data_IF_216299733290
#
_entry.id   IF_216299733290
#
_cell.length_a   1.000
_cell.length_b   1.000
_cell.length_c   1.000
_cell.angle_alpha   90.00
_cell.angle_beta   90.00
_cell.angle_gamma   90.00
#
_symmetry.space_group_name_H-M   'P 1'
#
loop_
_entity.id
_entity.type
_entity.pdbx_description
1 polymer ?
#
# COMPACT_ATOMS: atom_id res chain seq x y z
N UNK A 1 -9.60 -25.15 -24.61
CA UNK A 1 -7.88 -24.68 -24.75
C UNK A 1 -8.11 -23.88 -23.52
N UNK A 2 -7.69 -23.96 -22.47
CA UNK A 2 -7.25 -23.19 -21.29
C UNK A 2 -5.65 -22.39 -21.97
N UNK A 3 -5.77 -21.03 -22.33
CA UNK A 3 -4.69 -19.90 -22.44
C UNK A 3 -3.22 -19.94 -21.99
N UNK A 4 -2.52 -19.68 -22.55
CA UNK A 4 -0.92 -19.41 -22.30
C UNK A 4 -0.91 -18.88 -20.31
N UNK A 5 -0.58 -19.84 -19.67
CA UNK A 5 -0.21 -19.64 -18.27
C UNK A 5 0.34 -18.57 -18.08
N UNK A 6 -0.29 -17.70 -17.78
CA UNK A 6 0.68 -15.85 -17.51
C UNK A 6 1.52 -15.74 -16.99
N UNK A 7 2.75 -15.54 -17.88
CA UNK A 7 4.38 -15.09 -17.58
C UNK A 7 3.86 -14.25 -17.00
N UNK A 8 5.29 -14.41 -15.60
CA UNK A 8 4.92 -13.21 -14.62
C UNK A 8 5.99 -13.96 -13.44
N UNK A 9 6.17 -13.45 -12.69
CA UNK A 9 6.97 -13.62 -11.68
C UNK A 9 5.94 -13.05 -10.23
N UNK A 10 6.22 -14.55 -9.34
CA UNK A 10 5.28 -14.20 -8.29
C UNK A 10 6.23 -13.53 -7.00
N UNK A 11 5.51 -12.52 -6.60
CA UNK A 11 6.21 -12.23 -5.17
C UNK A 11 5.35 -12.54 -3.77
N UNK A 12 5.67 -12.55 -3.03
CA UNK A 12 4.93 -13.24 -1.52
C UNK A 12 5.61 -12.03 -0.55
N UNK A 13 4.61 -11.40 0.03
CA UNK A 13 5.17 -10.51 1.04
C UNK A 13 4.97 -11.30 2.94
N UNK A 14 5.36 -11.84 3.62
CA UNK A 14 5.10 -12.31 4.83
C UNK A 14 3.85 -11.42 5.55
N UNK A 15 3.56 -12.76 6.16
CA UNK A 15 2.27 -12.04 7.34
C UNK A 15 3.27 -11.46 8.64
N UNK A 16 2.98 -9.94 8.71
CA UNK A 16 3.61 -9.35 9.67
C UNK A 16 2.70 -8.16 10.24
N UNK A 17 2.96 -7.72 11.32
CA UNK A 17 1.92 -6.81 12.27
C UNK A 17 2.33 -5.52 11.12
N UNK A 18 2.10 -5.22 10.34
CA UNK A 18 2.41 -3.93 9.62
C UNK A 18 1.29 -3.76 8.81
N UNK A 19 1.21 -2.56 7.88
CA UNK A 19 0.82 -2.42 6.86
C UNK A 19 2.14 -1.80 5.68
N UNK A 20 1.71 -2.27 4.44
CA UNK A 20 2.69 -2.17 3.38
C UNK A 20 2.43 -1.31 2.64
N UNK A 21 3.39 0.04 2.03
CA UNK A 21 2.75 1.24 1.13
C UNK A 21 3.85 0.82 0.27
N UNK A 22 3.70 0.42 -0.97
CA UNK A 22 4.21 0.62 -2.07
C UNK A 22 3.93 2.35 -2.96
N UNK A 23 4.66 3.02 -3.71
CA UNK A 23 4.24 3.84 -4.66
C UNK A 23 5.18 3.77 -5.87
N UNK A 24 4.35 3.56 -7.00
CA UNK A 24 4.74 2.92 -8.25
C UNK A 24 5.45 4.38 -8.99
N UNK A 25 7.09 3.85 -9.07
CA UNK A 25 7.73 5.06 -10.12
C UNK A 25 7.49 4.87 -11.27
N UNK A 26 7.08 4.11 -11.80
CA UNK A 26 7.01 3.73 -13.25
C UNK A 26 5.84 3.07 -13.14
N UNK A 27 4.78 3.20 -14.59
CA UNK A 27 3.64 2.28 -14.66
C UNK A 27 4.16 0.64 -14.47
N UNK A 28 3.18 -0.24 -14.13
CA UNK A 28 3.38 -1.60 -13.77
C UNK A 28 2.29 -2.33 -13.60
N UNK A 29 2.46 -3.76 -14.59
CA UNK A 29 1.55 -4.34 -14.42
C UNK A 29 1.32 -5.73 -13.45
N UNK A 30 0.29 -5.82 -12.57
CA UNK A 30 0.44 -7.18 -11.88
C UNK A 30 -1.28 -7.30 -11.44
N UNK A 31 -1.33 -8.41 -10.58
CA UNK A 31 -2.60 -9.22 -10.02
C UNK A 31 -2.30 -9.46 -8.74
N UNK A 32 -3.69 -9.11 -7.92
CA UNK A 32 -3.35 -9.78 -6.42
C UNK A 32 -3.28 -11.40 -6.57
N UNK A 33 -2.73 -12.02 -6.05
CA UNK A 33 -2.97 -13.44 -5.23
C UNK A 33 -3.50 -13.99 -4.37
N UNK A 34 -4.89 -14.34 -4.17
CA UNK A 34 -5.87 -14.26 -3.19
C UNK A 34 -5.11 -15.75 -2.04
N UNK A 35 -5.33 -15.39 -0.95
CA UNK A 35 -5.00 -17.05 -0.59
C UNK A 35 -5.00 -17.94 -0.59
N UNK A 36 -6.21 -18.33 -1.27
CA UNK A 36 -7.07 -19.73 -1.78
C UNK A 36 -5.99 -20.44 -2.85
N UNK A 37 -4.72 -19.39 -3.58
CA UNK A 37 -4.11 -18.93 -4.63
C UNK A 37 -5.18 -18.61 -5.69
N UNK A 38 -6.55 -18.32 -5.95
CA UNK A 38 -6.63 -17.28 -6.77
C UNK A 38 -6.08 -16.23 -7.45
N UNK A 39 -5.64 -16.02 -8.83
CA UNK A 39 -5.42 -14.91 -9.40
C UNK A 39 -6.33 -14.19 -9.83
N UNK A 40 -6.22 -13.06 -9.26
CA UNK A 40 -7.34 -11.82 -10.01
C UNK A 40 -7.14 -11.23 -11.13
N UNK A 41 -7.61 -11.02 -12.44
CA UNK A 41 -7.01 -10.08 -13.56
C UNK A 41 -6.09 -9.39 -13.45
N UNK A 42 -5.21 -9.19 -14.13
CA UNK A 42 -3.86 -7.89 -14.07
C UNK A 42 -5.01 -6.95 -14.21
N UNK A 43 -3.95 -5.56 -13.76
CA UNK A 43 -4.38 -4.32 -13.47
C UNK A 43 -3.15 -3.90 -13.59
N UNK A 44 -3.37 -2.22 -14.61
CA UNK A 44 -2.38 -1.87 -14.57
C UNK A 44 -2.52 -0.63 -13.27
N UNK A 45 -1.03 -0.28 -13.13
CA UNK A 45 -0.98 0.96 -11.85
C UNK A 45 -0.39 1.80 -12.41
N UNK A 46 -0.14 2.86 -12.67
CA UNK A 46 0.17 4.30 -13.20
C UNK A 46 1.64 4.48 -12.18
N UNK A 47 2.14 5.33 -12.70
CA UNK A 47 3.36 6.06 -12.05
C UNK A 47 2.27 7.30 -10.79
N UNK A 48 3.34 7.19 -9.80
CA UNK A 48 2.70 8.33 -8.90
C UNK A 48 1.68 7.55 -8.06
N UNK A 49 0.88 6.83 -8.28
CA UNK A 49 -0.07 5.84 -7.65
C UNK A 49 0.11 4.59 -6.43
N UNK A 50 -0.55 4.57 -5.80
CA UNK A 50 0.30 4.17 -4.42
C UNK A 50 -0.91 2.73 -4.17
N UNK A 51 -0.15 1.46 -3.41
CA UNK A 51 -0.79 0.41 -3.10
C UNK A 51 -0.85 0.30 -1.33
N UNK A 52 -1.36 0.40 -0.78
CA UNK A 52 -1.68 -0.06 0.88
C UNK A 52 -2.41 -0.85 0.90
N UNK A 53 -1.64 -2.01 1.78
CA UNK A 53 -2.05 -3.42 1.87
C UNK A 53 -1.54 -3.86 3.20
N UNK A 54 -2.56 -4.13 4.16
CA UNK A 54 -2.51 -5.08 5.55
C UNK A 54 -1.43 -6.23 5.30
N UNK A 55 -0.51 -6.14 6.24
CA UNK A 55 0.26 -7.85 6.02
C UNK A 55 0.09 -8.71 7.16
N UNK A 56 -0.86 -8.47 8.10
CA UNK A 56 -1.59 -9.07 8.83
C UNK A 56 -1.52 -10.45 8.64
N UNK A 57 -1.93 -10.74 7.34
CA UNK A 57 -1.99 -12.54 6.56
C UNK A 57 -1.05 -12.79 5.68
N UNK A 58 -0.18 -12.18 5.65
CA UNK A 58 0.68 -11.28 4.14
C UNK A 58 0.00 -10.95 2.90
N UNK A 59 0.11 -10.86 1.73
CA UNK A 59 0.14 -10.40 0.62
C UNK A 59 1.05 -11.03 -0.21
N UNK A 60 0.24 -11.37 -2.14
CA UNK A 60 0.60 -11.87 -2.92
C UNK A 60 0.35 -11.21 -4.37
N UNK A 61 1.52 -11.10 -4.78
CA UNK A 61 0.93 -10.61 -6.18
C UNK A 61 1.69 -11.23 -7.82
N UNK A 62 1.01 -11.37 -8.82
CA UNK A 62 1.41 -12.31 -9.82
C UNK A 62 2.10 -10.49 -10.63
N UNK A 63 3.48 -10.43 -10.80
CA UNK A 63 4.06 -9.59 -11.60
C UNK A 63 4.37 -9.51 -12.78
N UNK A 64 3.53 -8.92 -13.69
CA UNK A 64 3.67 -9.17 -15.17
C UNK A 64 4.54 -8.25 -16.02
N UNK A 65 4.95 -6.86 -15.19
CA UNK A 65 6.20 -5.77 -16.11
C UNK A 65 7.35 -6.20 -14.71
N UNK A 66 8.74 -5.29 -15.49
CA UNK A 66 9.43 -5.21 -14.11
C UNK A 66 8.29 -4.18 -13.40
N UNK A 67 8.73 -3.96 -11.85
CA UNK A 67 8.39 -2.99 -10.77
C UNK A 67 9.22 -2.10 -10.39
N UNK A 68 9.30 -1.04 -10.62
CA UNK A 68 10.22 0.31 -10.13
C UNK A 68 9.30 0.98 -9.18
N UNK A 69 9.32 0.90 -8.14
CA UNK A 69 8.91 1.18 -6.79
C UNK A 69 9.23 2.10 -5.86
N UNK A 70 9.12 2.37 -4.99
CA UNK A 70 9.67 2.64 -3.00
C UNK A 70 8.72 2.31 -2.19
N UNK A 71 8.93 1.33 -1.56
CA UNK A 71 8.34 0.39 -0.53
C UNK A 71 8.40 0.97 0.89
N UNK A 72 7.64 0.91 1.63
CA UNK A 72 7.51 1.26 3.06
C UNK A 72 6.49 -0.08 4.17
N UNK A 73 7.69 -0.69 5.01
CA UNK A 73 6.91 -1.14 5.85
C UNK A 73 6.39 -0.74 7.31
N UNK A 74 5.11 -0.13 7.14
CA UNK A 74 5.00 0.74 8.17
C UNK A 74 3.95 -0.02 9.61
N UNK A 75 5.18 -0.62 10.61
CA UNK A 75 4.54 -1.07 11.97
C UNK A 75 3.53 -0.87 12.05
N UNK A 76 2.16 -1.82 12.89
CA UNK A 76 1.03 -1.04 13.39
C UNK A 76 1.56 -0.10 14.64
N UNK A 77 2.11 -1.01 15.45
CA UNK A 77 2.64 0.02 16.52
C UNK A 77 3.21 1.60 15.87
N UNK A 78 3.87 1.68 15.50
CA UNK A 78 4.17 3.03 14.53
C UNK A 78 2.83 3.81 14.79
N UNK A 79 2.10 2.77 13.69
CA UNK A 79 0.73 4.06 13.18
C UNK A 79 -0.39 4.34 14.30
N UNK A 80 -0.23 3.35 15.44
CA UNK A 80 -0.59 3.73 17.18
C UNK A 80 0.04 4.62 17.75
N UNK A 81 1.36 5.00 17.73
CA UNK A 81 2.04 6.06 17.98
C UNK A 81 1.51 7.10 17.10
N UNK A 82 1.38 7.42 15.93
CA UNK A 82 1.09 8.63 15.21
C UNK A 82 -0.37 8.94 15.48
N UNK A 83 -1.28 8.11 15.57
CA UNK A 83 -2.87 8.17 15.74
C UNK A 83 -3.05 9.17 17.34
N UNK A 84 -2.34 8.57 18.39
CA UNK A 84 -2.38 9.14 19.19
C UNK A 84 -2.04 10.73 19.15
N UNK A 85 -0.78 10.79 18.85
CA UNK A 85 -0.12 12.10 18.64
C UNK A 85 -1.16 12.64 17.48
N UNK A 86 -1.79 12.67 16.84
CA UNK A 86 -2.46 13.25 15.89
C UNK A 86 -4.07 13.67 16.56
N UNK A 87 -4.52 12.66 17.21
CA UNK A 87 -5.69 12.67 17.93
C UNK A 87 -6.64 12.59 17.27
N UNK A 88 -6.62 11.10 16.08
CA UNK A 88 -7.58 10.74 14.68
C UNK A 88 -7.64 9.35 15.20
N UNK A 89 -7.40 8.99 16.81
CA UNK A 89 -8.23 7.77 17.47
C UNK A 89 -7.59 6.53 16.91
N UNK A 90 -7.72 6.27 15.27
CA UNK A 90 -7.46 4.93 15.26
C UNK A 90 -6.39 4.86 14.02
N UNK A 91 -5.78 3.52 14.38
CA UNK A 91 -4.34 3.07 13.71
C UNK A 91 -5.16 2.59 12.83
N UNK A 92 -6.29 1.71 12.51
CA UNK A 92 -6.42 0.88 11.11
C UNK A 92 -6.30 1.90 9.79
N UNK A 93 -5.95 1.55 8.91
CA UNK A 93 -5.87 1.64 7.58
C UNK A 93 -6.78 1.35 6.37
N UNK A 94 -7.38 1.92 5.88
CA UNK A 94 -8.12 1.53 4.11
C UNK A 94 -7.33 0.94 3.66
N UNK A 95 -7.16 -0.27 3.43
CA UNK A 95 -6.47 -0.79 1.67
C UNK A 95 -6.49 0.18 0.30
N UNK A 96 -6.03 0.05 -0.50
CA UNK A 96 -5.91 0.98 -1.26
C UNK A 96 -5.06 0.05 -2.13
N UNK A 97 -5.38 0.20 -3.69
CA UNK A 97 -4.71 -0.22 -4.44
C UNK A 97 -5.16 0.50 -5.83
N UNK A 98 -3.65 1.32 -6.42
CA UNK A 98 -3.33 2.02 -7.01
C UNK A 98 -4.10 3.61 -7.23
N UNK A 99 -4.11 4.03 -5.56
CA UNK A 99 -4.93 5.38 -5.17
C UNK A 99 -3.36 6.70 -5.94
N UNK A 100 -4.50 7.57 -6.12
CA UNK A 100 -3.56 8.83 -6.42
C UNK A 100 -3.33 9.44 -4.73
N UNK A 101 -2.04 9.41 -4.40
CA UNK A 101 -2.09 10.40 -3.03
C UNK A 101 -0.60 11.47 -3.83
N UNK A 102 -0.71 12.25 -3.78
CA UNK A 102 0.08 13.58 -4.51
C UNK A 102 1.15 13.51 -3.11
N UNK A 103 1.10 13.72 -1.95
CA UNK A 103 1.67 13.87 -1.05
C UNK A 103 3.07 13.14 -0.58
N UNK A 104 2.46 11.68 -0.83
CA UNK A 104 3.36 10.31 -0.86
C UNK A 104 3.99 10.02 -2.00
N UNK A 105 2.97 10.70 -3.35
CA UNK A 105 4.08 11.20 -4.59
C UNK A 105 5.39 11.96 -4.66
N UNK A 106 5.43 12.66 -4.34
CA UNK A 106 5.60 14.10 -3.89
C UNK A 106 6.87 13.67 -2.91
N UNK A 107 6.59 13.42 -1.94
CA UNK A 107 7.13 12.52 -1.00
C UNK A 107 8.79 11.07 -1.43
N UNK A 108 7.95 10.23 -2.35
CA UNK A 108 8.82 9.13 -3.11
C UNK A 108 9.77 10.30 -3.83
N UNK A 109 9.55 11.06 -4.79
CA UNK A 109 10.30 11.60 -5.51
C UNK A 109 11.54 12.57 -4.59
N UNK A 110 11.20 13.18 -3.75
CA UNK A 110 11.97 13.44 -2.54
C UNK A 110 12.99 12.74 -1.83
N UNK A 111 12.58 11.30 -1.48
CA UNK A 111 13.52 10.31 -1.13
C UNK A 111 14.62 9.74 -2.12
N UNK A 112 14.33 9.66 -3.84
CA UNK A 112 15.10 8.95 -4.41
C UNK A 112 16.65 10.06 -4.42
N UNK A 113 16.42 11.01 -4.40
CA UNK A 113 18.30 10.93 -4.18
C UNK A 113 18.83 10.58 -3.11
N UNK A 114 18.07 10.26 -1.82
CA UNK A 114 19.03 9.92 -0.50
C UNK A 114 19.15 8.74 -0.75
N UNK A 115 18.51 7.79 -1.40
CA UNK A 115 19.13 5.99 -1.72
C UNK A 115 20.05 6.16 -2.30
N UNK A 116 20.82 7.10 -3.16
CA UNK A 116 21.92 7.18 -3.72
C UNK A 116 23.25 7.68 -2.64
N UNK A 117 23.15 8.41 -1.14
CA UNK A 117 23.68 9.07 -0.68
C UNK A 117 24.14 7.56 0.32
N UNK A 118 25.22 6.87 0.93
CA UNK A 118 25.96 6.07 1.45
C UNK A 118 25.18 6.11 3.05
N UNK A 119 25.47 7.23 3.41
CA UNK A 119 25.51 7.67 5.01
C UNK A 119 25.42 8.92 5.60
N UNK A 120 24.67 8.96 6.33
CA UNK A 120 24.18 10.42 7.26
C UNK A 120 22.41 10.15 7.73
N UNK A 121 21.90 9.89 6.77
CA UNK A 121 20.53 10.34 7.00
C UNK A 121 19.44 9.56 7.41
N UNK A 122 19.87 9.11 8.52
CA UNK A 122 18.74 8.58 9.50
C UNK A 122 18.16 8.93 10.55
N UNK A 123 18.44 10.21 10.99
CA UNK A 123 17.60 11.27 11.30
C UNK A 123 16.43 11.76 10.50
N UNK A 124 17.23 12.10 9.56
CA UNK A 124 15.92 12.52 8.18
C UNK A 124 15.33 11.63 7.95
N UNK A 125 15.68 10.01 7.81
CA UNK A 125 14.39 9.23 7.74
C UNK A 125 13.69 8.86 8.48
N UNK A 126 13.88 8.90 9.77
CA UNK A 126 13.11 8.81 11.33
C UNK A 126 11.97 9.99 10.74
N UNK A 127 12.24 11.29 10.65
CA UNK A 127 10.93 12.24 10.71
C UNK A 127 10.42 12.48 9.14
N UNK A 128 10.95 11.43 8.20
CA UNK A 128 9.87 11.07 7.38
C UNK A 128 9.23 10.22 7.63
N UNK A 129 9.61 8.96 8.16
CA UNK A 129 8.82 7.85 8.77
C UNK A 129 7.74 8.43 9.47
N UNK A 130 7.65 9.44 10.39
CA UNK A 130 6.58 9.89 11.57
C UNK A 130 5.75 10.59 10.87
N UNK A 131 6.26 11.68 9.62
CA UNK A 131 5.17 12.49 8.94
C UNK A 131 5.01 11.73 8.07
N UNK A 132 4.77 10.43 7.35
CA UNK A 132 4.43 9.34 6.36
C UNK A 132 3.51 8.71 7.54
N UNK A 133 3.90 8.40 8.68
CA UNK A 133 2.19 7.43 9.20
C UNK A 133 1.27 8.49 9.96
N UNK A 134 1.68 9.45 10.49
CA UNK A 134 0.96 10.83 10.93
C UNK A 134 -0.47 11.04 9.29
N UNK A 135 0.47 11.21 8.25
CA UNK A 135 -0.34 11.32 6.89
C UNK A 135 -1.39 10.27 6.24
N UNK A 136 -0.54 8.88 6.93
CA UNK A 136 -1.36 7.94 6.19
C UNK A 136 -2.65 7.18 7.42
N UNK A 137 -2.66 8.15 9.08
CA UNK A 137 -3.56 7.84 9.98
C UNK A 137 -4.46 8.78 9.18
N UNK A 138 -3.98 9.84 9.30
CA UNK A 138 -5.00 11.01 9.08
C UNK A 138 -5.71 11.00 7.83
N UNK A 139 -5.20 10.33 6.52
CA UNK A 139 -5.99 10.73 5.59
C UNK A 139 -6.94 8.96 4.83
N UNK A 140 -6.43 8.07 6.17
CA UNK A 140 -6.74 6.65 5.42
C UNK A 140 -7.10 5.92 6.59
N UNK A 141 -6.92 6.59 7.94
CA UNK A 141 -7.42 6.09 8.92
C UNK A 141 -9.08 5.52 8.81
N UNK A 142 -9.29 4.37 9.74
CA UNK A 142 -10.82 4.49 9.82
C UNK A 142 -11.24 4.18 11.16
N UNK A 143 -12.68 4.86 11.54
CA UNK A 143 -12.98 5.01 12.95
C UNK A 143 -12.67 3.09 13.30
N UNK A 144 -12.57 3.62 15.18
CA UNK A 144 -12.61 2.58 15.48
C UNK A 144 -13.73 1.34 15.59
N UNK A 145 -14.87 1.64 15.52
CA UNK A 145 -15.89 0.78 15.32
C UNK A 145 -16.09 0.66 13.63
N UNK A 146 -15.47 0.93 12.83
CA UNK A 146 -15.83 0.59 11.78
C UNK A 146 -15.60 -1.36 11.22
N UNK A 147 -16.38 -1.76 10.65
CA UNK A 147 -16.58 -2.82 10.44
C UNK A 147 -14.80 -3.92 9.79
N UNK A 148 -14.94 -4.64 9.44
CA UNK A 148 -13.74 -5.23 8.69
C UNK A 148 -14.11 -5.32 7.43
N UNK A 149 -14.09 -4.52 6.55
CA UNK A 149 -14.10 -4.09 5.46
C UNK A 149 -13.38 -5.77 4.61
N UNK A 150 -14.26 -6.52 4.33
CA UNK A 150 -14.24 -7.21 3.62
C UNK A 150 -12.86 -6.46 2.19
N UNK A 151 -11.44 -6.98 2.14
CA UNK A 151 -10.86 -6.96 1.19
C UNK A 151 -12.09 -6.43 -0.67
N UNK A 152 -11.46 -5.42 -0.74
CA UNK A 152 -12.37 -5.12 -2.27
C UNK A 152 -11.43 -5.65 -3.08
N UNK A 153 -11.96 -7.82 -3.10
CA UNK A 153 -11.06 -8.63 -4.03
C UNK A 153 -12.28 -8.24 -5.29
N UNK A 154 -12.28 -7.42 -5.81
CA UNK A 154 -13.31 -7.34 -6.97
C UNK A 154 -13.77 -5.91 -7.35
N UNK A 155 -13.12 -5.06 -6.97
CA UNK A 155 -13.69 -3.67 -7.86
C UNK A 155 -12.68 -3.08 -9.03
N UNK A 156 -13.40 -3.84 -10.26
CA UNK A 156 -12.81 -3.25 -11.51
C UNK A 156 -12.62 -1.97 -11.85
N UNK A 157 -12.86 -0.85 -10.69
CA UNK A 157 -13.64 0.26 -10.99
C UNK A 157 -12.06 1.38 -11.14
N UNK A 158 -11.63 2.27 -11.54
CA UNK A 158 -10.66 3.30 -11.19
C UNK A 158 -10.99 4.44 -9.81
N UNK A 159 -12.35 4.24 -9.27
CA UNK A 159 -12.95 5.35 -8.41
C UNK A 159 -13.36 4.64 -7.79
N UNK A 160 -12.61 3.00 -6.84
CA UNK A 160 -13.73 2.44 -6.01
C UNK A 160 -13.39 2.38 -4.66
N UNK A 161 -14.22 3.70 -4.19
CA UNK A 161 -13.75 4.49 -2.98
C UNK A 161 -14.84 3.32 -2.16
N UNK A 162 -14.16 1.87 -1.80
CA UNK A 162 -15.25 1.13 -0.93
C UNK A 162 -15.68 1.51 0.59
N UNK A 163 -16.67 2.77 0.33
CA UNK A 163 -17.13 3.12 1.87
C UNK A 163 -19.18 3.52 0.92
N UNK A 164 -19.97 2.68 1.70
CA UNK A 164 -21.50 2.23 1.22
C UNK A 164 -21.79 1.62 2.03
N UNK A 165 -22.11 1.76 3.35
CA UNK A 165 -23.28 1.23 3.89
C UNK A 165 -25.03 1.56 3.42
N UNK A 166 -25.16 0.12 2.24
CA UNK A 166 -26.55 0.11 2.54
C UNK A 166 -27.40 0.29 3.13
N UNK A 167 -28.33 1.26 3.91
CA UNK A 167 -29.80 1.15 4.23
C UNK A 167 -30.19 0.35 3.07
#
# INVERSE_FOLDING_TARGET
MPGPLSQGREVHLPARDAYFLMIYLAPATHADILPDGTRLPPRLFPAQTICLVDLKEGASILLQTDLRAIAFVCPKALLKIAARLSESGSARLTCLRGKEDPVIGHLADALLPLFRQADGEAPLLRHIAMALCAHLVHTYGLPDDAPALAECSGCMRPDCSCGGARQ
#
